data_IF_049363677575
#
_entry.id   IF_049363677575
#
_cell.length_a   1.000
_cell.length_b   1.000
_cell.length_c   1.000
_cell.angle_alpha   90.00
_cell.angle_beta   90.00
_cell.angle_gamma   90.00
#
_symmetry.space_group_name_H-M   'P 1'
#
loop_
_entity.id
_entity.type
_entity.pdbx_description
1 polymer ?
#
# COMPACT_ATOMS: atom_id res chain seq x y z
N UNK A 1 32.41 26.56 18.67
CA UNK A 1 30.96 26.66 19.75
C UNK A 1 29.91 25.69 18.99
N UNK A 2 29.91 27.03 17.39
CA UNK A 2 28.92 26.40 17.24
C UNK A 2 28.47 25.61 15.72
N UNK A 3 29.57 24.72 15.77
CA UNK A 3 29.58 23.15 15.14
C UNK A 3 28.83 22.17 16.19
N UNK A 4 29.58 22.12 17.13
CA UNK A 4 28.23 20.83 18.31
C UNK A 4 27.07 21.45 18.52
N UNK A 5 26.37 22.70 18.34
CA UNK A 5 25.13 22.88 18.54
C UNK A 5 24.14 22.55 17.12
N UNK A 6 24.35 22.52 15.93
CA UNK A 6 24.24 22.03 14.40
C UNK A 6 24.44 20.06 14.87
N UNK A 7 25.34 19.93 15.19
CA UNK A 7 25.23 18.08 14.97
C UNK A 7 24.17 18.02 16.20
N UNK A 8 23.86 18.36 17.26
CA UNK A 8 23.00 17.81 18.56
C UNK A 8 21.19 18.46 17.72
N UNK A 9 21.44 19.70 16.88
CA UNK A 9 20.07 19.45 16.56
C UNK A 9 19.88 18.32 15.45
N UNK A 10 20.67 17.77 14.64
CA UNK A 10 20.67 16.43 13.74
C UNK A 10 20.79 15.63 14.58
N UNK A 11 20.89 14.89 15.88
CA UNK A 11 20.94 14.09 16.57
C UNK A 11 19.67 13.75 17.30
N UNK A 12 18.92 14.98 17.56
CA UNK A 12 17.74 14.75 18.08
C UNK A 12 16.39 15.07 17.11
N UNK A 13 16.96 15.33 15.78
CA UNK A 13 15.66 15.08 14.78
C UNK A 13 15.37 13.95 13.98
N UNK A 14 16.69 13.17 14.27
CA UNK A 14 16.64 11.60 13.74
C UNK A 14 16.04 10.67 14.84
N UNK A 15 16.10 11.06 16.17
CA UNK A 15 15.99 10.15 17.50
C UNK A 15 14.17 10.45 17.51
N UNK A 16 13.27 11.71 16.70
CA UNK A 16 11.86 12.04 16.58
C UNK A 16 11.23 11.49 15.38
N UNK A 17 12.26 11.20 14.53
CA UNK A 17 11.82 10.49 13.23
C UNK A 17 11.64 8.70 13.64
N UNK A 18 12.93 8.46 14.06
CA UNK A 18 12.84 7.40 14.51
C UNK A 18 11.36 7.29 15.66
N UNK A 19 11.60 7.37 16.87
CA UNK A 19 10.49 7.50 17.36
C UNK A 19 9.12 7.31 16.68
N UNK A 20 8.50 8.01 15.84
CA UNK A 20 6.81 7.99 15.22
C UNK A 20 7.05 6.95 14.56
N UNK A 21 8.19 6.95 13.60
CA UNK A 21 7.88 5.45 12.35
C UNK A 21 7.83 4.11 13.30
N UNK A 22 8.37 3.73 14.39
CA UNK A 22 8.28 2.74 15.31
C UNK A 22 7.22 2.92 15.66
N UNK A 23 6.43 4.12 16.71
CA UNK A 23 5.30 3.86 16.76
C UNK A 23 4.18 3.34 16.21
N UNK A 24 3.95 4.50 14.51
CA UNK A 24 3.03 3.42 13.86
C UNK A 24 3.30 2.25 13.32
N UNK A 25 4.32 1.68 13.22
CA UNK A 25 4.78 0.38 13.45
C UNK A 25 4.36 -0.52 14.22
N UNK A 26 4.11 -0.43 15.66
CA UNK A 26 3.55 -1.02 16.84
C UNK A 26 2.17 -0.84 16.25
N UNK A 27 1.53 0.12 16.04
CA UNK A 27 0.20 0.17 15.65
C UNK A 27 -0.55 -0.83 14.70
N UNK A 28 0.77 -0.46 13.89
CA UNK A 28 -0.15 -1.31 12.96
C UNK A 28 0.06 -3.17 12.73
N UNK A 29 1.25 -3.48 13.56
CA UNK A 29 1.55 -4.59 14.30
C UNK A 29 0.07 -5.37 15.00
N UNK A 30 -0.58 -3.94 15.90
CA UNK A 30 -1.76 -4.72 16.34
C UNK A 30 -3.01 -4.69 15.83
N UNK A 31 -2.86 -4.03 14.56
CA UNK A 31 -4.36 -4.05 14.04
C UNK A 31 -4.38 -5.42 13.30
N UNK A 32 -2.88 -5.82 13.04
CA UNK A 32 -3.02 -6.67 11.65
C UNK A 32 -2.89 -8.09 12.80
N UNK A 33 -2.83 -7.72 14.54
CA UNK A 33 -2.84 -9.22 14.89
C UNK A 33 -4.33 -9.51 15.31
N UNK A 34 -5.24 -8.30 15.19
CA UNK A 34 -6.25 -8.28 15.68
C UNK A 34 -7.37 -8.98 14.40
N UNK A 35 -6.83 -8.34 13.05
CA UNK A 35 -7.36 -8.50 12.05
C UNK A 35 -7.71 -10.40 11.39
N UNK A 36 -6.29 -10.45 11.84
CA UNK A 36 -6.61 -11.81 11.54
C UNK A 36 -7.47 -12.78 12.56
N UNK A 37 -7.37 -12.25 13.58
CA UNK A 37 -8.36 -13.43 14.77
C UNK A 37 -9.86 -12.98 14.40
N UNK A 38 -10.00 -11.81 13.91
CA UNK A 38 -11.30 -10.86 14.27
C UNK A 38 -12.21 -12.45 13.39
N UNK A 39 -13.70 -12.82 13.33
CA UNK A 39 -14.17 -13.48 12.48
C UNK A 39 -15.55 -13.11 12.07
N UNK A 40 -16.04 -11.43 12.08
CA UNK A 40 -17.17 -10.77 12.17
C UNK A 40 -17.03 -9.89 10.88
N UNK A 41 -17.78 -9.33 10.00
CA UNK A 41 -17.12 -8.68 8.76
C UNK A 41 -17.61 -7.25 9.15
N UNK A 42 -17.94 -6.38 10.15
CA UNK A 42 -18.40 -5.47 10.88
C UNK A 42 -16.69 -4.99 11.64
N UNK A 43 -16.44 -5.96 12.56
CA UNK A 43 -15.09 -5.70 13.21
C UNK A 43 -13.86 -5.76 11.97
N UNK A 44 -13.91 -6.67 11.24
CA UNK A 44 -12.74 -6.92 10.11
C UNK A 44 -12.48 -4.99 9.24
N UNK A 45 -14.04 -4.65 8.77
CA UNK A 45 -14.06 -3.74 8.03
C UNK A 45 -13.27 -2.29 8.92
N UNK A 46 -13.76 -2.35 10.19
CA UNK A 46 -12.95 -1.02 10.99
C UNK A 46 -11.79 -1.22 10.98
N UNK A 47 -11.01 -2.70 11.46
CA UNK A 47 -9.69 -2.30 11.23
C UNK A 47 -9.40 -2.59 10.35
N UNK A 48 -9.95 -2.66 9.14
CA UNK A 48 -9.42 -2.45 7.87
C UNK A 48 -9.34 -0.47 7.81
N UNK A 49 -10.29 -0.04 8.31
CA UNK A 49 -10.51 1.40 7.56
C UNK A 49 -9.65 2.05 8.54
N UNK A 50 -8.96 1.52 10.08
CA UNK A 50 -8.11 2.02 10.67
C UNK A 50 -6.58 1.55 10.10
N UNK A 51 -6.02 0.57 9.76
CA UNK A 51 -5.25 0.20 8.93
C UNK A 51 -5.11 1.47 8.06
N UNK A 52 -5.86 1.85 6.66
CA UNK A 52 -5.81 2.34 5.71
C UNK A 52 -5.96 4.00 6.00
N UNK A 53 -6.61 4.13 6.95
CA UNK A 53 -5.98 5.71 7.83
C UNK A 53 -4.08 6.02 8.35
N UNK A 54 -3.98 4.89 8.91
CA UNK A 54 -2.21 5.11 9.32
C UNK A 54 -1.45 5.21 7.80
N UNK A 55 -1.75 4.28 6.70
CA UNK A 55 -1.24 4.15 5.52
C UNK A 55 -1.24 5.23 5.05
N UNK A 56 -2.25 6.13 4.69
CA UNK A 56 -2.33 7.05 4.05
C UNK A 56 -1.89 8.47 4.81
N UNK A 57 -1.49 8.91 6.18
CA UNK A 57 -1.20 9.43 7.03
C UNK A 57 0.39 9.58 6.22
N UNK A 58 1.24 10.56 6.95
CA UNK A 58 2.91 10.49 7.04
C UNK A 58 3.04 10.46 8.02
N UNK A 59 3.75 9.56 8.87
CA UNK A 59 3.89 9.36 10.73
C UNK A 59 4.93 10.82 10.72
N UNK A 60 5.75 11.94 10.13
CA UNK A 60 5.83 13.12 10.74
C UNK A 60 6.16 14.24 10.12
N UNK A 61 4.96 14.32 8.79
CA UNK A 61 5.26 15.22 7.75
C UNK A 61 3.68 15.29 7.21
N UNK A 62 2.96 16.16 7.92
CA UNK A 62 1.77 16.35 7.32
C UNK A 62 1.41 16.87 5.86
N UNK A 63 2.57 17.67 5.45
CA UNK A 63 2.69 18.13 4.03
C UNK A 63 2.76 17.34 2.99
N UNK A 64 2.93 15.81 3.23
CA UNK A 64 3.16 14.88 2.27
C UNK A 64 1.75 14.04 2.67
N UNK A 65 1.28 14.06 3.74
CA UNK A 65 0.18 13.58 3.45
C UNK A 65 -0.82 14.32 3.03
N UNK A 66 -0.77 15.26 3.12
CA UNK A 66 -1.69 16.68 2.08
C UNK A 66 -1.65 16.39 0.71
N UNK A 67 0.00 16.18 0.56
CA UNK A 67 0.40 15.93 -1.01
C UNK A 67 -0.34 14.45 -1.73
N UNK A 68 -0.28 14.01 -1.05
CA UNK A 68 -1.02 12.30 -1.13
C UNK A 68 -2.54 12.63 -1.55
N UNK A 69 -3.23 13.34 -0.29
CA UNK A 69 -5.02 13.58 -0.65
C UNK A 69 -4.77 14.31 -1.93
N UNK A 70 -4.04 14.59 -2.51
CA UNK A 70 -4.28 15.68 -3.56
C UNK A 70 -3.87 15.36 -5.13
N UNK A 71 -2.97 14.16 -4.91
CA UNK A 71 -2.52 13.46 -5.69
C UNK A 71 -3.84 12.51 -5.87
N UNK A 72 -4.05 12.45 -5.15
CA UNK A 72 -5.55 11.05 -4.67
C UNK A 72 -6.47 11.47 -5.68
N UNK A 73 -6.84 13.22 -4.96
CA UNK A 73 -8.08 14.10 -5.84
C UNK A 73 -7.87 13.76 -7.27
N UNK A 74 -6.12 13.68 -7.77
CA UNK A 74 -6.40 14.53 -9.30
C UNK A 74 -6.30 13.04 -10.15
N UNK A 75 -5.84 11.58 -9.65
CA UNK A 75 -6.15 10.39 -9.53
C UNK A 75 -7.57 10.24 -10.24
N UNK A 76 -8.47 10.33 -8.88
CA UNK A 76 -9.62 10.04 -9.24
C UNK A 76 -11.14 10.50 -10.23
N UNK A 77 -10.13 12.67 -10.35
CA UNK A 77 -10.67 13.27 -11.32
C UNK A 77 -9.83 12.78 -13.19
N UNK A 78 -9.30 11.64 -12.92
CA UNK A 78 -8.82 11.28 -14.27
C UNK A 78 -7.54 11.93 -14.82
N UNK A 79 -7.03 12.73 -13.48
CA UNK A 79 -5.96 13.70 -14.42
C UNK A 79 -4.44 12.31 -13.88
N UNK A 80 -4.42 11.79 -14.62
CA UNK A 80 -3.10 10.96 -13.95
C UNK A 80 -2.00 11.14 -14.46
N UNK A 81 -1.66 11.97 -15.26
CA UNK A 81 -0.19 13.06 -15.93
C UNK A 81 0.31 13.23 -14.45
N UNK A 82 -0.87 14.61 -13.97
CA UNK A 82 -0.68 15.43 -12.65
C UNK A 82 -0.69 14.44 -11.72
N UNK A 83 -1.35 13.64 -11.45
CA UNK A 83 -1.04 12.71 -10.22
C UNK A 83 0.18 12.12 -9.95
N UNK A 84 0.75 11.13 -11.25
CA UNK A 84 2.07 10.94 -11.38
C UNK A 84 3.27 11.83 -10.66
N UNK A 85 3.00 13.49 -11.24
CA UNK A 85 4.23 13.94 -10.47
C UNK A 85 4.21 14.65 -9.38
N UNK A 86 2.62 14.42 -8.62
CA UNK A 86 2.89 14.78 -7.54
C UNK A 86 3.16 13.77 -6.63
N UNK A 87 3.51 12.04 -7.03
CA UNK A 87 3.53 11.34 -6.67
C UNK A 87 4.91 11.11 -6.39
N UNK A 88 5.57 10.95 -7.61
CA UNK A 88 7.10 11.42 -7.97
C UNK A 88 7.54 11.84 -6.65
N UNK A 89 7.41 12.98 -6.60
CA UNK A 89 7.71 14.58 -5.63
C UNK A 89 7.73 13.76 -4.44
N UNK A 90 6.56 12.91 -3.81
CA UNK A 90 6.28 12.45 -2.43
C UNK A 90 7.51 11.29 -2.07
N UNK A 91 7.53 10.26 -3.46
CA UNK A 91 8.42 9.83 -3.36
C UNK A 91 9.69 9.76 -2.69
N UNK A 92 10.34 10.81 -4.07
CA UNK A 92 11.97 11.28 -4.14
C UNK A 92 11.91 12.25 -2.23
N UNK A 93 11.09 12.80 -1.98
CA UNK A 93 10.93 13.22 -0.75
C UNK A 93 11.13 12.25 0.47
N UNK A 94 10.10 10.82 0.29
CA UNK A 94 10.39 9.98 1.22
C UNK A 94 9.94 8.85 0.40
N UNK A 95 11.24 7.92 0.14
CA UNK A 95 11.32 6.47 -0.46
C UNK A 95 10.63 5.21 0.03
N UNK A 96 10.42 5.90 1.73
CA UNK A 96 9.96 4.93 2.46
C UNK A 96 8.60 4.52 2.87
N UNK A 97 8.04 5.56 2.56
CA UNK A 97 6.37 5.55 2.57
C UNK A 97 5.84 4.98 1.64
N UNK A 98 5.23 3.68 1.86
CA UNK A 98 4.70 2.92 0.73
C UNK A 98 3.09 2.97 0.45
N UNK A 99 2.57 4.24 0.59
CA UNK A 99 1.46 4.47 0.27
C UNK A 99 1.67 5.92 -1.01
N UNK A 100 2.43 6.09 -0.81
CA UNK A 100 3.02 7.13 -1.80
C UNK A 100 3.36 6.28 -3.34
N UNK A 101 3.97 5.19 -3.35
CA UNK A 101 4.17 4.07 -4.17
C UNK A 101 3.01 3.11 -4.71
N UNK A 102 2.10 2.83 -3.62
CA UNK A 102 1.03 2.38 -3.79
C UNK A 102 -0.16 3.32 -4.81
N UNK A 103 -0.06 4.39 -4.37
CA UNK A 103 -1.14 5.36 -5.07
C UNK A 103 -0.45 5.63 -6.54
N UNK A 104 1.09 5.59 -6.69
CA UNK A 104 1.16 5.49 -8.17
C UNK A 104 1.22 4.26 -8.76
N UNK A 105 0.87 3.27 -7.81
CA UNK A 105 0.81 2.04 -8.92
C UNK A 105 -0.21 1.94 -9.24
N UNK A 106 -1.37 2.33 -8.37
CA UNK A 106 -2.73 2.20 -8.93
C UNK A 106 -2.86 3.22 -10.23
N UNK A 107 -2.66 4.53 -10.59
CA UNK A 107 -2.45 5.75 -11.49
C UNK A 107 -1.66 4.53 -12.63
N UNK A 108 -0.51 3.83 -12.42
CA UNK A 108 0.05 3.29 -13.71
C UNK A 108 -0.87 1.90 -14.01
N UNK A 109 -1.71 1.40 -13.04
CA UNK A 109 -3.07 0.76 -13.71
C UNK A 109 -3.93 0.93 -14.03
N UNK A 110 -4.53 2.20 -13.87
CA UNK A 110 -5.40 3.32 -14.58
C UNK A 110 -5.18 3.37 -15.78
N UNK A 111 -3.75 3.72 -16.28
CA UNK A 111 -3.25 4.13 -17.29
C UNK A 111 -2.74 2.75 -18.16
N UNK A 112 -3.47 1.37 -17.84
CA UNK A 112 -2.60 0.42 -18.27
C UNK A 112 -1.15 0.09 -18.31
N UNK A 113 -0.56 0.79 -17.57
CA UNK A 113 0.77 0.87 -17.68
C UNK A 113 1.20 -0.53 -16.50
N UNK A 114 0.58 -1.72 -16.65
CA UNK A 114 1.10 -2.59 -15.67
C UNK A 114 2.32 -2.94 -15.51
N UNK A 115 3.55 -3.23 -16.21
CA UNK A 115 4.74 -3.51 -15.99
C UNK A 115 5.21 -2.06 -14.76
N UNK A 116 5.28 -1.01 -14.75
CA UNK A 116 5.30 -0.14 -13.95
C UNK A 116 4.60 -0.20 -12.55
N UNK A 117 3.39 -0.29 -12.52
CA UNK A 117 2.58 -0.83 -11.71
C UNK A 117 2.75 -1.58 -10.76
N UNK A 118 3.72 -3.06 -11.57
CA UNK A 118 4.12 -4.01 -11.01
C UNK A 118 5.33 -3.52 -10.02
N UNK A 119 6.57 -2.99 -10.67
CA UNK A 119 7.04 -2.26 -9.93
C UNK A 119 7.05 -1.70 -9.17
N UNK A 120 6.15 -0.46 -8.84
CA UNK A 120 5.88 0.17 -7.68
C UNK A 120 5.17 -0.89 -6.69
N UNK A 121 4.51 -1.84 -6.97
CA UNK A 121 3.61 -3.10 -6.13
C UNK A 121 5.02 -3.89 -5.20
N UNK A 122 5.64 -3.86 -5.84
CA UNK A 122 7.08 -4.78 -5.33
C UNK A 122 7.82 -4.13 -4.59
N UNK A 123 7.81 -1.92 -4.74
CA UNK A 123 8.57 -1.54 -3.62
C UNK A 123 7.48 -1.28 -2.53
N UNK A 124 6.40 -1.28 -2.64
CA UNK A 124 5.12 -1.44 -1.52
C UNK A 124 5.64 -2.43 -0.55
N UNK A 125 5.53 -3.97 -1.27
CA UNK A 125 5.37 -4.75 -0.37
C UNK A 125 6.82 -5.63 -0.19
N UNK A 126 7.71 -4.81 -0.73
CA UNK A 126 9.46 -4.77 0.29
C UNK A 126 9.14 -3.89 1.33
N UNK A 127 8.88 -2.60 1.48
CA UNK A 127 8.28 -1.55 2.78
C UNK A 127 7.25 -2.41 3.68
N UNK A 128 5.86 -3.22 3.58
CA UNK A 128 5.16 -3.54 3.96
C UNK A 128 4.58 -4.42 3.54
N UNK A 129 5.12 -5.48 3.81
CA UNK A 129 4.41 -6.98 2.97
C UNK A 129 3.35 -7.82 3.06
N UNK A 130 2.31 -6.59 3.89
CA UNK A 130 1.35 -7.11 4.68
C UNK A 130 -0.06 -6.25 3.68
N UNK A 131 0.76 -4.72 3.25
CA UNK A 131 -0.54 -4.25 2.11
C UNK A 131 -1.30 -4.96 1.17
N UNK A 132 -2.38 -5.45 2.40
CA UNK A 132 -3.46 -6.33 1.12
C UNK A 132 -4.32 -5.24 -0.15
N UNK A 133 -3.88 -4.00 0.04
CA UNK A 133 -4.26 -2.91 -1.03
C UNK A 133 -3.77 -2.71 -2.47
N UNK A 134 -2.13 -3.19 -2.08
CA UNK A 134 -0.94 -3.92 -3.13
C UNK A 134 -1.21 -4.82 -3.80
N UNK A 135 -1.69 -6.24 -2.75
CA UNK A 135 -1.34 -7.04 -3.30
C UNK A 135 -2.48 -7.61 -4.12
N UNK A 136 -3.54 -6.86 -3.52
CA UNK A 136 -5.15 -6.93 -4.51
C UNK A 136 -4.84 -6.53 -5.67
N UNK A 137 -3.88 -5.14 -5.63
CA UNK A 137 -3.71 -4.31 -7.27
C UNK A 137 -2.54 -5.71 -8.03
N UNK A 138 -2.13 -6.34 -7.58
CA UNK A 138 -1.14 -7.29 -8.18
C UNK A 138 -2.24 -8.09 -8.69
N UNK A 139 -2.94 -8.53 -7.87
CA UNK A 139 -3.85 -9.88 -8.33
C UNK A 139 -5.00 -9.40 -9.76
N UNK A 140 -5.44 -8.06 -9.67
CA UNK A 140 -5.81 -7.38 -10.88
C UNK A 140 -5.20 -7.61 -12.19
N UNK A 141 -3.73 -7.27 -11.85
CA UNK A 141 -2.83 -6.89 -12.95
C UNK A 141 -2.89 -8.29 -13.63
N UNK A 142 -2.40 -9.39 -12.86
CA UNK A 142 -2.50 -10.83 -13.29
C UNK A 142 -3.63 -11.14 -13.55
N UNK A 143 -4.66 -10.76 -13.27
CA UNK A 143 -6.10 -11.21 -14.21
C UNK A 143 -6.23 -10.56 -15.84
N UNK A 144 -5.66 -9.47 -15.49
CA UNK A 144 -5.76 -8.55 -16.72
C UNK A 144 -4.56 -9.40 -18.03
N UNK A 145 -3.53 -9.40 -17.10
CA UNK A 145 -2.41 -10.55 -18.01
C UNK A 145 -2.88 -12.24 -17.91
N UNK A 146 -3.66 -12.48 -17.95
CA UNK A 146 -4.32 -13.70 -18.02
C UNK A 146 -3.20 -14.64 -17.11
N UNK A 147 -2.67 -14.31 -16.38
CA UNK A 147 -1.73 -15.19 -15.15
C UNK A 147 -2.60 -15.14 -14.16
N UNK A 148 -3.47 -16.41 -14.23
CA UNK A 148 -4.00 -16.95 -13.32
C UNK A 148 -3.44 -17.29 -11.66
N UNK A 149 -2.50 -17.92 -11.96
CA UNK A 149 -2.11 -18.65 -10.71
C UNK A 149 -1.10 -17.71 -10.04
N UNK A 150 -0.52 -16.87 -10.48
CA UNK A 150 -0.05 -15.31 -9.96
C UNK A 150 -1.20 -14.39 -9.50
N UNK A 151 -2.33 -14.33 -9.74
CA UNK A 151 -3.31 -13.66 -9.43
C UNK A 151 -3.57 -14.48 -8.03
N UNK A 152 -3.97 -15.74 -8.17
CA UNK A 152 -4.47 -16.68 -6.99
C UNK A 152 -3.41 -16.36 -5.74
N UNK A 153 -2.16 -16.57 -6.05
CA UNK A 153 -1.21 -16.34 -5.10
C UNK A 153 -0.83 -15.11 -4.21
N UNK A 154 -0.88 -13.83 -5.18
CA UNK A 154 -0.95 -12.52 -5.13
C UNK A 154 -2.65 -12.34 -3.82
N UNK A 155 -3.51 -12.78 -3.67
CA UNK A 155 -4.88 -13.27 -3.26
C UNK A 155 -4.57 -13.91 -1.48
N UNK A 156 -3.80 -15.44 -2.19
CA UNK A 156 -3.72 -15.99 -0.71
C UNK A 156 -2.83 -15.48 0.34
N UNK A 157 -1.68 -14.81 -0.46
CA UNK A 157 -0.53 -14.36 0.06
C UNK A 157 -1.30 -12.62 1.04
N UNK A 158 -2.44 -11.88 0.61
CA UNK A 158 -3.08 -11.50 1.60
C UNK A 158 -4.25 -11.45 2.22
N UNK A 159 -4.80 -13.06 2.67
CA UNK A 159 -5.86 -13.43 3.31
C UNK A 159 -5.31 -14.07 4.75
N UNK A 160 -3.28 -14.44 4.32
CA UNK A 160 -2.56 -14.51 5.80
C UNK A 160 -2.78 -13.96 6.65
N UNK A 161 -2.91 -12.72 6.55
CA UNK A 161 -2.69 -11.01 6.90
C UNK A 161 -3.86 -10.68 7.41
N UNK A 162 -5.66 -11.00 6.22
CA UNK A 162 -6.89 -10.71 6.43
C UNK A 162 -7.33 -11.95 6.01
N UNK A 163 -7.75 -12.33 6.93
CA UNK A 163 -8.51 -14.01 6.44
C UNK A 163 -10.07 -13.87 6.02
N UNK A 164 -11.14 -12.62 6.56
CA UNK A 164 -11.98 -12.29 5.97
C UNK A 164 -11.78 -10.98 4.55
N UNK A 165 -10.42 -10.94 3.77
CA UNK A 165 -10.64 -9.62 2.84
C UNK A 165 -11.50 -10.39 1.58
N UNK A 166 -12.48 -9.66 1.37
CA UNK A 166 -13.04 -9.74 0.64
C UNK A 166 -12.43 -9.54 -1.36
N UNK A 167 -11.28 -9.42 -1.10
CA UNK A 167 -10.78 -9.98 -2.55
C UNK A 167 -10.49 -11.48 -3.10
N UNK A 168 -10.30 -12.16 -1.58
CA UNK A 168 -10.46 -13.43 -1.84
C UNK A 168 -11.59 -14.67 -2.41
N UNK A 169 -12.60 -13.13 -2.39
CA UNK A 169 -13.62 -14.30 -2.92
C UNK A 169 -13.61 -14.51 -4.52
N UNK A 170 -12.89 -14.03 -5.05
CA UNK A 170 -12.68 -14.12 -6.77
C UNK A 170 -11.20 -15.26 -6.70
N UNK A 171 -10.67 -15.84 -5.82
CA UNK A 171 -10.17 -17.40 -5.81
C UNK A 171 -11.09 -18.14 -6.79
N UNK A 172 -11.94 -18.89 -6.51
CA UNK A 172 -12.87 -20.12 -6.99
C UNK A 172 -13.13 -19.78 -8.14
N UNK A 173 -13.63 -18.00 -8.77
CA UNK A 173 -13.58 -17.75 -10.40
C UNK A 173 -12.74 -17.88 -10.77
N UNK A 174 -11.39 -17.56 -10.68
CA UNK A 174 -10.13 -17.78 -10.92
C UNK A 174 -9.57 -19.17 -11.46
N UNK A 175 -9.71 -20.22 -10.42
CA UNK A 175 -9.66 -21.65 -11.01
C UNK A 175 -10.75 -22.07 -11.86
N UNK A 176 -12.27 -21.86 -11.89
CA UNK A 176 -13.01 -21.83 -12.61
C UNK A 176 -11.94 -21.48 -14.31
N UNK A 177 -11.59 -20.12 -14.21
CA UNK A 177 -11.03 -19.72 -15.93
C UNK A 177 -9.90 -20.49 -15.98
N UNK A 178 -8.78 -21.01 -15.12
CA UNK A 178 -8.02 -21.98 -15.36
C UNK A 178 -8.58 -23.19 -15.88
N UNK A 179 -9.09 -23.52 -15.78
CA UNK A 179 -10.26 -24.87 -15.83
C UNK A 179 -10.89 -24.98 -17.30
N UNK A 180 -11.19 -24.34 -17.70
CA UNK A 180 -11.69 -23.91 -18.99
C UNK A 180 -10.78 -23.64 -19.85
N UNK A 181 -9.83 -22.87 -19.42
CA UNK A 181 -8.42 -22.86 -20.28
C UNK A 181 -7.49 -24.09 -20.85
N UNK A 182 -8.10 -25.08 -20.00
CA UNK A 182 -7.46 -26.67 -20.10
C UNK A 182 -7.71 -27.38 -20.67
N UNK A 183 -8.96 -27.16 -21.34
CA UNK A 183 -9.81 -28.24 -22.32
C UNK A 183 -9.71 -27.63 -24.14
#
# INVERSE_FOLDING_TARGET
MKIKKILLLFLFSSCFFFSAQSSQKNILNNLFNQLEKVNNSKSAALLESKIWSIWNEHPTNNKLTERLEFGTELMQSGNYSYALKVFDNIIVTDPRWSEAWNKRATVYFLMSQFTNSLDDIDRVLNIEPRHFGALSGQARIFLKLQKYENAIKSLEKALKFYPSFKSGEMIPEIEKLIREESI
#
